data_IF_636240659837
#
_entry.id   IF_636240659837
#
_cell.length_a   1.000
_cell.length_b   1.000
_cell.length_c   1.000
_cell.angle_alpha   90.00
_cell.angle_beta   90.00
_cell.angle_gamma   90.00
#
_symmetry.space_group_name_H-M   'P 1'
#
loop_
_entity.id
_entity.type
_entity.pdbx_description
1 polymer ?
#
# COMPACT_ATOMS: atom_id res chain seq x y z
N UNK A 1 3.51 2.84 13.85
CA UNK A 1 1.71 3.26 13.74
C UNK A 1 1.37 2.26 12.62
N UNK A 2 -0.07 2.31 12.81
CA UNK A 2 -0.98 1.29 12.00
C UNK A 2 -1.84 2.39 10.92
N UNK A 3 -1.91 1.98 10.00
CA UNK A 3 -2.93 2.76 8.69
C UNK A 3 -4.06 2.36 9.20
N UNK A 4 -5.01 3.44 9.23
CA UNK A 4 -6.38 3.48 9.36
C UNK A 4 -7.11 2.61 8.48
N UNK A 5 -8.19 1.77 9.07
CA UNK A 5 -8.92 0.87 8.08
C UNK A 5 -9.39 1.40 7.18
N UNK A 6 -10.34 2.55 6.95
CA UNK A 6 -10.66 3.52 6.13
C UNK A 6 -9.46 3.70 4.40
N UNK A 7 -8.16 4.04 5.04
CA UNK A 7 -7.06 4.71 4.15
C UNK A 7 -6.52 3.50 3.34
N UNK A 8 -7.06 1.78 4.19
CA UNK A 8 -7.02 0.57 3.67
C UNK A 8 -8.12 0.77 2.58
N UNK A 9 -8.62 0.85 3.02
CA UNK A 9 -9.97 0.38 1.88
C UNK A 9 -10.18 1.51 0.73
N UNK A 10 -9.55 2.30 0.94
CA UNK A 10 -9.37 3.76 0.08
C UNK A 10 -8.17 3.61 -0.90
N UNK A 11 -7.21 2.62 -0.23
CA UNK A 11 -6.08 2.27 -1.20
C UNK A 11 -6.30 1.24 -2.22
N UNK A 12 -7.22 0.32 -1.77
CA UNK A 12 -7.77 -1.02 -2.17
C UNK A 12 -8.48 -0.70 -3.30
N UNK A 13 -9.48 0.24 -3.17
CA UNK A 13 -10.29 0.78 -4.51
C UNK A 13 -9.56 1.53 -5.56
N UNK A 14 -8.48 2.44 -5.40
CA UNK A 14 -7.28 2.52 -5.91
C UNK A 14 -6.74 1.84 -6.55
N UNK A 15 -6.19 0.87 -6.16
CA UNK A 15 -5.71 -0.35 -6.46
C UNK A 15 -6.23 -1.09 -7.20
N UNK A 16 -7.46 -1.64 -6.79
CA UNK A 16 -8.39 -2.52 -7.70
C UNK A 16 -8.98 -1.71 -9.10
N UNK A 17 -9.02 -0.46 -9.53
CA UNK A 17 -9.51 0.37 -10.25
C UNK A 17 -8.79 -0.10 -11.47
N UNK A 18 -7.55 -1.25 -11.52
CA UNK A 18 -6.77 -0.94 -12.55
C UNK A 18 -6.41 -2.25 -12.80
N UNK A 19 -6.75 -3.11 -14.06
CA UNK A 19 -6.41 -4.44 -14.80
C UNK A 19 -5.13 -4.96 -14.22
N UNK A 20 -3.61 -3.89 -14.04
CA UNK A 20 -2.37 -4.45 -14.24
C UNK A 20 -1.55 -3.96 -12.70
N UNK A 21 -1.98 -4.95 -11.62
CA UNK A 21 -1.02 -4.23 -10.49
C UNK A 21 -0.71 -5.75 -9.73
N UNK A 22 0.17 -5.78 -9.28
CA UNK A 22 0.88 -7.04 -8.46
C UNK A 22 0.78 -6.55 -6.88
N UNK A 23 0.16 -6.82 -5.61
CA UNK A 23 0.10 -6.06 -4.55
C UNK A 23 -0.22 -7.14 -3.49
N UNK A 24 0.66 -7.15 -2.58
CA UNK A 24 0.85 -7.44 -0.80
C UNK A 24 0.29 -7.40 -0.05
N UNK A 25 -0.89 -7.93 0.42
CA UNK A 25 -1.46 -7.11 1.56
C UNK A 25 -1.07 -8.14 2.97
N UNK A 26 -0.10 -7.88 3.95
CA UNK A 26 0.76 -8.39 4.84
C UNK A 26 -0.13 -7.85 6.42
N UNK A 27 -0.39 -9.13 6.73
CA UNK A 27 -0.94 -8.81 8.28
C UNK A 27 0.38 -9.55 9.38
N UNK A 28 0.23 -8.78 9.95
CA UNK A 28 1.63 -8.87 11.38
C UNK A 28 0.74 -10.20 11.51
N UNK A 29 2.11 -11.01 12.12
CA UNK A 29 1.84 -12.54 12.73
C UNK A 29 2.43 -12.26 14.22
N UNK A 30 1.48 -12.70 15.11
CA UNK A 30 1.68 -12.31 16.59
C UNK A 30 2.10 -10.67 17.00
N UNK A 31 1.83 -9.82 16.53
CA UNK A 31 2.15 -8.51 17.01
C UNK A 31 3.44 -8.21 16.84
N UNK A 32 4.21 -8.80 15.33
CA UNK A 32 5.46 -8.63 15.01
C UNK A 32 5.26 -7.51 14.34
N UNK A 33 5.32 -6.13 14.34
CA UNK A 33 4.80 -4.87 13.93
C UNK A 33 6.28 -4.21 12.90
N UNK A 34 7.04 -4.90 13.37
CA UNK A 34 8.75 -4.25 12.91
C UNK A 34 8.80 -5.18 11.04
N UNK A 35 7.94 -5.77 10.72
CA UNK A 35 7.97 -6.08 9.21
C UNK A 35 6.48 -5.63 8.47
N UNK A 36 5.53 -5.20 9.27
CA UNK A 36 4.33 -4.86 8.66
C UNK A 36 4.13 -3.75 7.74
N UNK A 37 3.81 -4.28 6.44
CA UNK A 37 3.76 -3.32 4.98
C UNK A 37 2.39 -3.75 4.82
N UNK A 38 1.11 -3.31 5.63
CA UNK A 38 -0.01 -3.59 4.98
C UNK A 38 -0.47 -3.67 3.51
N UNK A 39 -0.13 -2.78 2.61
CA UNK A 39 0.39 -2.58 1.07
C UNK A 39 1.44 -2.59 1.09
N UNK A 40 2.04 -4.01 0.15
CA UNK A 40 3.34 -3.67 -0.80
C UNK A 40 2.83 -3.96 -2.60
N UNK A 41 3.86 -3.05 -3.09
CA UNK A 41 3.21 -3.24 -4.69
C UNK A 41 4.58 -3.92 -5.19
N UNK A 42 4.32 -4.67 -6.04
CA UNK A 42 5.83 -4.90 -7.01
C UNK A 42 5.75 -4.60 -8.14
N UNK A 43 4.30 -4.51 -8.85
CA UNK A 43 4.08 -3.96 -10.37
C UNK A 43 2.78 -3.32 -9.89
N UNK A 44 2.69 -2.14 -10.45
CA UNK A 44 1.88 -0.64 -10.69
C UNK A 44 2.12 0.15 -12.05
N UNK A 45 0.60 0.88 -11.99
CA UNK A 45 1.03 1.89 -12.86
C UNK A 45 0.89 3.22 -12.90
N UNK A 46 1.96 4.20 -13.40
CA UNK A 46 2.11 5.44 -13.09
C UNK A 46 1.41 6.01 -12.58
N UNK A 47 0.06 6.10 -13.22
CA UNK A 47 -1.41 6.69 -12.86
C UNK A 47 -1.92 6.13 -11.31
N UNK A 48 -1.98 4.67 -10.49
CA UNK A 48 -1.97 4.45 -9.47
C UNK A 48 -1.56 5.31 -8.66
N UNK A 49 0.08 5.14 -8.83
CA UNK A 49 0.59 5.69 -8.08
C UNK A 49 0.55 7.25 -7.69
N UNK A 50 -0.03 7.91 -8.76
CA UNK A 50 0.05 9.55 -8.48
C UNK A 50 -1.08 9.58 -7.71
N UNK A 51 -2.35 9.04 -8.01
CA UNK A 51 -3.32 8.98 -7.32
C UNK A 51 -3.43 8.44 -5.72
N UNK A 52 -2.58 7.53 -5.19
CA UNK A 52 -2.05 7.99 -4.28
C UNK A 52 -1.52 8.75 -3.46
N UNK A 53 -0.36 9.20 -4.42
CA UNK A 53 0.39 10.49 -3.89
C UNK A 53 -0.67 11.75 -3.79
N UNK A 54 -1.63 11.70 -4.58
CA UNK A 54 -2.65 12.92 -4.27
C UNK A 54 -3.89 12.67 -3.16
N UNK A 55 -4.37 11.29 -3.31
CA UNK A 55 -4.89 11.02 -1.68
C UNK A 55 -4.37 11.16 0.27
N UNK A 56 -2.85 11.63 -0.07
CA UNK A 56 -1.82 11.80 0.71
C UNK A 56 -0.99 10.59 1.04
N UNK A 57 -0.96 9.39 0.59
CA UNK A 57 -0.18 7.94 0.86
C UNK A 57 1.39 8.49 0.69
N UNK A 58 2.04 7.82 1.60
CA UNK A 58 3.63 7.93 1.32
C UNK A 58 3.43 6.88 0.91
N UNK A 59 4.47 7.10 0.10
CA UNK A 59 4.96 5.90 -0.96
C UNK A 59 7.07 5.49 -0.27
N UNK A 60 6.95 4.64 -0.31
CA UNK A 60 8.02 4.29 -0.12
C UNK A 60 9.21 2.68 -0.50
N UNK A 61 10.28 2.92 -1.20
CA UNK A 61 10.77 2.01 -1.77
C UNK A 61 11.27 1.06 -1.25
N UNK A 62 11.30 -0.31 -0.80
CA UNK A 62 11.72 -1.66 0.08
C UNK A 62 12.48 -2.28 -0.85
N UNK A 63 13.28 -3.24 -0.28
CA UNK A 63 14.15 -4.46 -1.09
C UNK A 63 12.71 -5.19 -1.95
N UNK A 64 11.79 -5.24 -1.21
CA UNK A 64 10.66 -6.05 -1.46
C UNK A 64 9.23 -5.51 -2.28
N UNK A 65 9.56 -4.33 -2.34
CA UNK A 65 8.74 -3.53 -3.57
C UNK A 65 8.72 -1.96 -2.77
N UNK A 66 7.49 -1.61 -3.69
CA UNK A 66 6.74 -0.11 -3.10
C UNK A 66 5.71 -0.14 -2.03
N UNK A 67 5.66 0.01 -1.20
CA UNK A 67 5.44 0.16 0.53
C UNK A 67 4.39 1.41 0.33
N UNK A 68 3.28 1.35 0.65
CA UNK A 68 1.95 2.09 1.02
C UNK A 68 1.67 2.48 2.18
N UNK A 69 2.03 3.94 2.76
CA UNK A 69 1.43 3.64 4.18
C UNK A 69 0.39 5.09 4.19
N UNK A 70 -0.03 5.56 4.97
CA UNK A 70 -0.65 7.06 5.42
C UNK A 70 -0.93 7.40 6.88
N UNK A 71 -0.03 8.50 6.93
CA UNK A 71 0.00 8.82 8.84
C UNK A 71 -1.36 9.78 8.79
#
# INVERSE_FOLDING_TARGET
MKMHPEDFHRALEIITSNNRITVSFNTPVKNNYSNTHPILIYESNATVLKQLQQEGYSLSMTKKGLRVDKY
#
